data_IF_242176755828
#
_entry.id   IF_242176755828
#
_cell.length_a   1.000
_cell.length_b   1.000
_cell.length_c   1.000
_cell.angle_alpha   90.00
_cell.angle_beta   90.00
_cell.angle_gamma   90.00
#
_symmetry.space_group_name_H-M   'P 1'
#
loop_
_entity.id
_entity.type
_entity.pdbx_description
1 polymer ?
#
# COMPACT_ATOMS: atom_id res chain seq x y z
N UNK A 1 -53.91 -31.90 14.94
CA UNK A 1 -53.92 -30.51 15.22
C UNK A 1 -52.42 -30.30 15.37
N UNK A 2 -51.54 -30.55 13.91
CA UNK A 2 -50.36 -29.71 14.10
C UNK A 2 -49.73 -28.91 13.75
N UNK A 3 -49.48 -28.24 14.44
CA UNK A 3 -49.33 -26.31 14.27
C UNK A 3 -47.66 -26.38 13.83
N UNK A 4 -47.81 -26.58 12.50
CA UNK A 4 -46.60 -26.31 11.35
C UNK A 4 -45.69 -24.64 11.70
N UNK A 5 -44.53 -24.90 12.37
CA UNK A 5 -43.69 -23.55 12.91
C UNK A 5 -43.13 -23.54 11.37
N UNK A 6 -43.28 -22.25 10.64
CA UNK A 6 -42.46 -21.50 9.50
C UNK A 6 -41.68 -20.86 10.21
N UNK A 7 -39.99 -21.22 10.26
CA UNK A 7 -38.74 -20.63 10.36
C UNK A 7 -38.69 -19.97 9.39
N UNK A 8 -38.61 -18.64 9.13
CA UNK A 8 -38.09 -17.48 7.85
C UNK A 8 -36.53 -17.40 8.39
N UNK A 9 -35.76 -18.23 7.68
CA UNK A 9 -34.13 -17.42 7.93
C UNK A 9 -34.20 -16.23 7.01
N UNK A 10 -34.01 -15.49 7.95
CA UNK A 10 -33.19 -14.00 7.26
C UNK A 10 -31.71 -13.91 6.71
N UNK A 11 -31.82 -14.37 5.39
CA UNK A 11 -30.14 -14.53 4.94
C UNK A 11 -30.33 -12.87 5.04
N UNK A 12 -28.93 -12.45 5.63
CA UNK A 12 -28.24 -11.24 6.19
C UNK A 12 -27.60 -11.26 4.57
N UNK A 13 -27.94 -10.03 3.64
CA UNK A 13 -27.13 -9.57 2.42
C UNK A 13 -25.56 -9.13 2.90
N UNK A 14 -24.58 -10.04 2.20
CA UNK A 14 -23.51 -9.46 2.65
C UNK A 14 -23.00 -7.88 2.70
N UNK A 15 -22.62 -7.26 3.40
CA UNK A 15 -22.50 -5.83 3.53
C UNK A 15 -21.60 -5.75 2.17
N UNK A 16 -21.16 -4.71 1.77
CA UNK A 16 -20.61 -4.31 0.35
C UNK A 16 -19.46 -4.52 0.64
N UNK A 17 -18.05 -4.90 0.40
CA UNK A 17 -17.32 -4.80 1.02
C UNK A 17 -16.75 -3.53 0.55
N UNK A 18 -15.78 -2.86 1.63
CA UNK A 18 -15.44 -1.00 1.38
C UNK A 18 -15.02 -0.73 -0.03
N UNK A 19 -15.17 0.01 -0.64
CA UNK A 19 -14.70 0.43 -1.81
C UNK A 19 -13.54 0.97 -2.22
N UNK A 20 -12.63 0.00 -2.17
CA UNK A 20 -10.97 0.20 -2.79
C UNK A 20 -10.98 0.86 -3.46
N UNK A 21 -11.92 1.16 -4.24
CA UNK A 21 -12.16 2.41 -6.07
C UNK A 21 -12.09 3.52 -5.51
N UNK A 22 -10.83 4.25 -4.16
CA UNK A 22 -11.03 5.60 -4.31
C UNK A 22 -10.98 6.59 -5.52
N UNK A 23 -12.06 7.66 -5.84
CA UNK A 23 -12.06 8.63 -7.03
C UNK A 23 -11.60 9.87 -6.49
N UNK A 24 -10.50 10.17 -6.70
CA UNK A 24 -10.49 12.13 -6.12
C UNK A 24 -11.08 12.82 -7.59
N UNK A 25 -11.92 13.42 -6.38
CA UNK A 25 -12.63 15.12 -7.08
C UNK A 25 -11.81 16.04 -7.39
N UNK A 26 -11.12 16.02 -8.45
CA UNK A 26 -10.45 17.12 -9.37
C UNK A 26 -10.22 17.93 -8.34
N UNK A 27 -11.55 19.24 -8.22
CA UNK A 27 -11.95 20.61 -7.15
C UNK A 27 -11.96 19.74 -6.16
N UNK A 28 -11.02 19.28 -5.64
CA UNK A 28 -10.86 19.16 -3.66
C UNK A 28 -9.63 20.28 -3.37
N UNK A 29 -10.05 20.61 -2.45
CA UNK A 29 -9.47 21.74 -2.07
C UNK A 29 -8.01 21.69 -0.89
N UNK A 30 -7.43 22.69 -0.99
CA UNK A 30 -6.40 22.80 -0.39
C UNK A 30 -6.34 23.28 1.18
N UNK A 31 -6.51 22.57 2.06
CA UNK A 31 -6.33 23.03 3.70
C UNK A 31 -5.74 24.17 3.80
N UNK A 32 -5.28 25.28 4.82
CA UNK A 32 -4.68 26.14 5.16
C UNK A 32 -4.52 25.69 6.54
N UNK A 33 -3.14 26.04 7.11
CA UNK A 33 -2.80 25.86 8.90
C UNK A 33 -2.51 24.69 8.94
N UNK A 34 -2.18 25.28 10.34
CA UNK A 34 -1.64 23.41 10.88
C UNK A 34 -2.35 22.44 11.18
N UNK A 35 -1.92 21.22 10.89
CA UNK A 35 -3.08 20.06 11.58
C UNK A 35 -2.58 19.04 11.65
N UNK A 36 -3.02 18.22 12.76
CA UNK A 36 -2.31 16.77 13.50
C UNK A 36 -3.64 15.94 13.65
N UNK A 37 -3.16 14.95 12.88
CA UNK A 37 -4.15 14.05 12.19
C UNK A 37 -3.88 13.02 13.01
N UNK A 38 -4.23 11.96 13.91
CA UNK A 38 -4.28 11.16 14.93
C UNK A 38 -5.14 9.95 14.47
N UNK A 39 -6.25 10.02 13.86
CA UNK A 39 -6.84 9.27 13.14
C UNK A 39 -7.91 9.29 11.91
N UNK A 40 -8.44 8.00 11.45
CA UNK A 40 -8.58 8.21 9.88
C UNK A 40 -7.80 8.01 8.65
N UNK A 41 -8.19 8.15 8.07
CA UNK A 41 -7.56 7.62 6.49
C UNK A 41 -6.64 9.09 5.69
N UNK A 42 -5.47 9.01 5.94
CA UNK A 42 -4.66 9.99 5.11
C UNK A 42 -3.94 8.93 3.90
N UNK A 43 -3.19 9.39 3.03
CA UNK A 43 -2.70 9.33 1.97
C UNK A 43 -1.38 10.22 1.69
N UNK A 44 -0.42 9.45 1.39
CA UNK A 44 1.33 10.06 0.93
C UNK A 44 0.86 10.32 -0.55
N UNK A 45 0.83 11.23 -1.71
CA UNK A 45 0.75 11.65 -2.40
C UNK A 45 1.06 12.56 -3.71
N UNK A 46 1.89 12.21 -5.24
CA UNK A 46 2.11 13.40 -5.56
C UNK A 46 0.69 13.89 -6.05
N UNK A 47 0.82 15.13 -6.79
CA UNK A 47 -0.17 16.17 -6.97
C UNK A 47 0.39 17.03 -7.94
N UNK A 48 -0.29 17.12 -9.00
CA UNK A 48 -0.26 17.66 -9.95
C UNK A 48 -1.10 19.25 -9.96
N UNK A 49 -1.03 20.28 -9.64
CA UNK A 49 -1.99 21.48 -9.85
C UNK A 49 -1.12 22.92 -10.42
N UNK A 50 -1.45 23.28 -11.48
CA UNK A 50 -1.34 24.50 -12.01
C UNK A 50 -0.20 24.37 -12.56
N UNK A 51 0.15 23.23 -12.86
CA UNK A 51 1.75 23.15 -13.65
C UNK A 51 3.35 22.84 -12.64
N UNK A 52 2.54 22.86 -11.38
CA UNK A 52 3.30 22.33 -10.08
C UNK A 52 3.54 21.18 -9.72
N UNK A 53 4.06 20.36 -9.51
CA UNK A 53 4.72 18.97 -9.35
C UNK A 53 4.78 18.97 -7.34
N UNK A 54 4.34 18.56 -6.80
CA UNK A 54 4.42 18.52 -5.26
C UNK A 54 4.03 16.97 -5.13
N UNK A 55 4.49 17.06 -3.36
CA UNK A 55 4.11 16.10 -2.17
C UNK A 55 2.76 16.47 -1.33
N UNK A 56 1.75 15.77 -1.51
CA UNK A 56 1.08 16.44 -0.24
C UNK A 56 0.67 15.45 0.64
N UNK A 57 -0.10 15.55 1.58
CA UNK A 57 -1.35 14.50 2.32
C UNK A 57 -2.74 14.98 2.10
N UNK A 58 -3.31 13.87 1.56
CA UNK A 58 -4.36 13.86 1.06
C UNK A 58 -5.15 12.98 2.60
N UNK A 59 -6.02 14.13 2.80
CA UNK A 59 -6.94 13.91 4.69
C UNK A 59 -8.48 13.86 3.98
N UNK A 60 -8.64 11.95 4.18
CA UNK A 60 -10.19 11.86 4.01
C UNK A 60 -10.74 11.79 5.04
N UNK A 61 -9.96 11.87 6.21
CA UNK A 61 -10.69 11.93 7.80
C UNK A 61 -11.79 13.29 7.80
N UNK A 62 -11.10 14.24 7.26
CA UNK A 62 -12.03 15.67 7.05
C UNK A 62 -13.22 15.66 6.08
N UNK A 63 -14.02 16.22 5.94
CA UNK A 63 -15.47 16.28 5.25
C UNK A 63 -15.75 18.01 5.12
N UNK A 64 -15.93 18.09 3.80
CA UNK A 64 -14.98 17.13 2.74
C UNK A 64 -13.64 16.84 2.64
N UNK A 65 -13.46 15.61 2.56
CA UNK A 65 -11.81 15.44 1.96
C UNK A 65 -10.95 16.47 1.66
N UNK A 66 -9.70 16.62 1.92
CA UNK A 66 -9.18 17.86 1.92
C UNK A 66 -7.48 17.83 1.87
N UNK A 67 -6.53 18.37 1.03
CA UNK A 67 -5.13 18.26 0.54
C UNK A 67 -4.70 18.58 1.79
N UNK A 68 -3.02 18.27 1.94
CA UNK A 68 -2.77 19.07 3.11
C UNK A 68 -1.19 19.21 2.55
N UNK A 69 -0.38 20.55 3.48
CA UNK A 69 0.93 20.44 3.05
C UNK A 69 1.69 19.36 4.05
N UNK A 70 2.80 18.82 3.62
CA UNK A 70 3.73 17.79 4.63
C UNK A 70 4.02 19.02 6.15
N UNK A 71 4.39 19.96 5.34
CA UNK A 71 5.00 20.99 6.45
C UNK A 71 4.25 21.09 7.07
N UNK A 72 3.10 21.64 7.23
CA UNK A 72 1.91 21.72 7.92
C UNK A 72 1.17 20.77 8.71
N UNK A 73 1.49 19.66 8.55
CA UNK A 73 0.70 18.72 9.39
C UNK A 73 1.63 17.53 9.55
N UNK A 74 1.07 16.95 10.83
CA UNK A 74 1.85 16.04 11.56
C UNK A 74 0.61 14.60 11.73
N UNK A 75 1.04 13.96 11.54
CA UNK A 75 0.72 12.61 11.37
C UNK A 75 0.90 11.83 13.12
N UNK A 76 0.17 11.84 13.96
CA UNK A 76 0.17 11.15 15.21
C UNK A 76 -0.31 10.33 15.31
N UNK A 77 0.77 9.36 15.55
CA UNK A 77 0.68 7.52 16.43
C UNK A 77 0.54 7.58 17.52
N UNK A 78 -0.83 7.19 18.03
CA UNK A 78 -1.37 7.52 19.78
C UNK A 78 -0.64 5.87 20.26
N UNK A 79 -0.32 5.82 21.41
CA UNK A 79 -0.18 4.79 22.52
C UNK A 79 -1.38 3.59 21.92
N UNK A 80 -2.57 3.86 21.23
CA UNK A 80 -3.73 2.89 20.72
C UNK A 80 -2.87 2.33 19.93
N UNK A 81 -1.71 2.78 19.06
CA UNK A 81 -1.07 2.04 18.02
C UNK A 81 -0.31 1.13 18.87
N UNK A 82 0.29 0.75 20.25
CA UNK A 82 1.49 0.06 20.88
C UNK A 82 1.25 -1.31 20.59
N UNK A 83 1.98 -2.28 20.62
CA UNK A 83 1.76 -3.57 20.26
C UNK A 83 3.59 -4.20 20.57
N UNK A 84 3.28 -5.74 21.22
CA UNK A 84 4.67 -6.15 21.46
C UNK A 84 5.12 -6.87 19.48
N UNK A 85 6.64 -6.84 19.30
CA UNK A 85 7.28 -7.37 18.61
C UNK A 85 6.79 -8.65 18.66
N UNK A 86 6.28 -9.42 17.28
CA UNK A 86 6.39 -11.21 17.26
C UNK A 86 7.86 -11.56 17.64
N UNK A 87 7.33 -12.94 18.42
CA UNK A 87 8.51 -13.88 18.56
C UNK A 87 8.37 -14.61 17.49
N UNK A 88 8.89 -13.86 16.00
CA UNK A 88 9.04 -14.90 14.90
C UNK A 88 10.15 -14.38 14.37
N UNK A 89 11.47 -15.38 13.96
CA UNK A 89 12.21 -14.92 12.83
C UNK A 89 12.04 -13.92 12.23
N UNK A 90 10.94 -14.19 11.20
CA UNK A 90 10.21 -13.60 10.20
C UNK A 90 10.00 -12.12 10.48
N UNK A 91 10.11 -11.67 11.60
CA UNK A 91 10.21 -9.79 11.91
C UNK A 91 11.65 -9.26 12.40
N UNK A 92 12.74 -10.25 12.19
CA UNK A 92 13.91 -10.00 12.64
C UNK A 92 14.24 -8.70 11.63
N UNK A 93 13.97 -8.39 10.99
CA UNK A 93 13.85 -7.03 9.78
C UNK A 93 13.78 -5.69 10.29
N UNK A 94 12.61 -6.01 11.29
CA UNK A 94 12.32 -4.69 12.38
C UNK A 94 13.42 -4.46 13.42
N UNK A 95 14.68 -4.98 13.46
CA UNK A 95 15.75 -4.84 14.29
C UNK A 95 15.41 -4.13 15.91
N UNK A 96 13.97 -5.05 16.10
CA UNK A 96 13.97 -4.81 17.68
C UNK A 96 13.72 -5.75 18.51
N UNK A 97 13.73 -6.21 19.43
CA UNK A 97 13.99 -7.65 20.23
C UNK A 97 12.37 -7.85 20.29
N UNK A 98 12.25 -9.48 20.12
CA UNK A 98 10.48 -9.89 20.48
C UNK A 98 10.32 -9.79 21.90
N UNK A 99 8.55 -9.02 21.98
CA UNK A 99 8.04 -8.69 22.96
C UNK A 99 8.60 -7.27 23.53
N UNK A 100 9.50 -6.68 22.66
CA UNK A 100 9.19 -5.08 22.98
C UNK A 100 8.28 -3.98 22.08
N UNK A 101 7.95 -3.53 23.38
CA UNK A 101 6.93 -2.15 22.79
C UNK A 101 7.17 -1.52 21.34
N UNK A 102 6.29 -1.74 20.15
CA UNK A 102 6.64 -0.82 19.32
C UNK A 102 5.45 -0.09 19.04
N UNK A 103 5.12 1.35 18.30
CA UNK A 103 4.14 1.88 18.16
C UNK A 103 3.95 1.19 15.66
N UNK A 104 2.80 0.70 15.89
CA UNK A 104 2.60 0.39 14.59
C UNK A 104 1.20 0.81 13.98
N UNK A 105 1.02 1.87 13.01
CA UNK A 105 0.59 1.92 11.87
C UNK A 105 0.21 0.53 11.49
N UNK A 106 -0.98 -0.21 11.15
CA UNK A 106 -1.19 -1.39 10.91
C UNK A 106 -1.56 -0.88 9.17
N UNK A 107 -1.50 -2.21 8.38
CA UNK A 107 -1.58 -1.87 6.83
C UNK A 107 -3.26 -2.17 6.77
N UNK A 108 -3.87 -2.60 7.60
CA UNK A 108 -5.38 -2.74 8.00
C UNK A 108 -5.85 -1.67 9.22
N UNK A 109 -6.89 -0.97 8.62
CA UNK A 109 -7.43 0.22 9.32
C UNK A 109 -7.77 -0.26 10.67
N UNK A 110 -7.35 0.45 11.70
CA UNK A 110 -7.45 0.39 12.81
C UNK A 110 -8.29 1.83 13.59
N UNK A 111 -9.23 1.24 14.57
CA UNK A 111 -9.93 2.81 14.74
C UNK A 111 -8.80 2.99 16.24
N UNK A 112 -8.82 4.69 15.91
CA UNK A 112 -8.24 5.45 16.39
C UNK A 112 -6.67 5.32 16.33
N UNK A 113 -6.26 4.49 15.07
CA UNK A 113 -5.04 4.91 14.96
C UNK A 113 -5.13 5.95 13.54
N UNK A 114 -4.18 6.84 12.82
CA UNK A 114 -4.10 7.09 11.80
C UNK A 114 -3.76 6.33 10.56
N UNK A 115 -4.09 5.91 9.76
CA UNK A 115 -4.05 4.78 8.96
C UNK A 115 -3.14 5.20 7.57
N UNK A 116 -2.41 5.12 7.18
CA UNK A 116 -1.45 5.67 6.48
C UNK A 116 -0.89 4.72 5.44
N UNK A 117 -1.59 5.83 4.27
CA UNK A 117 -1.30 5.15 2.84
C UNK A 117 -0.73 5.99 1.39
N UNK A 118 -0.08 5.09 0.97
CA UNK A 118 0.10 6.34 -0.59
C UNK A 118 -0.91 6.12 -2.12
N UNK A 119 -1.02 7.28 -2.23
CA UNK A 119 -1.59 7.14 -3.72
C UNK A 119 -1.11 7.87 -4.89
N UNK A 120 -1.41 7.08 -6.35
CA UNK A 120 -1.49 8.27 -7.46
C UNK A 120 -2.14 8.54 -8.21
N UNK A 121 -3.68 8.99 -7.29
CA UNK A 121 -4.97 8.90 -7.93
C UNK A 121 -5.61 10.67 -8.33
N UNK A 122 -4.37 11.20 -7.86
CA UNK A 122 -4.27 12.79 -8.17
C UNK A 122 -5.18 13.31 -9.91
N UNK A 123 -5.96 13.33 -10.05
CA UNK A 123 -6.60 13.81 -11.23
C UNK A 123 -5.51 14.40 -12.63
N UNK A 124 -5.17 15.09 -11.60
CA UNK A 124 -3.53 16.16 -12.68
C UNK A 124 -2.42 14.97 -12.96
N UNK A 125 -2.38 14.21 -11.70
CA UNK A 125 -1.09 13.67 -11.89
C UNK A 125 -1.43 12.17 -12.93
N UNK A 126 -2.82 11.90 -13.07
CA UNK A 126 -3.09 10.94 -13.58
C UNK A 126 -3.20 10.94 -15.20
N UNK A 127 -3.34 11.92 -15.57
CA UNK A 127 -3.46 12.95 -16.40
C UNK A 127 -1.92 13.17 -17.31
N UNK A 128 -0.70 13.30 -16.23
CA UNK A 128 0.73 13.51 -16.49
C UNK A 128 1.26 11.96 -16.87
N UNK A 129 1.21 11.66 -16.18
CA UNK A 129 2.85 10.13 -15.55
C UNK A 129 2.02 9.38 -16.79
N UNK A 130 3.31 9.07 -17.36
CA UNK A 130 3.22 7.57 -18.16
C UNK A 130 3.25 6.31 -17.73
N UNK A 131 3.65 6.06 -16.69
CA UNK A 131 3.08 4.28 -15.91
C UNK A 131 3.45 4.41 -14.35
N UNK A 132 3.61 5.26 -13.64
CA UNK A 132 3.96 4.94 -12.18
C UNK A 132 4.71 6.49 -11.82
N UNK A 133 5.03 6.33 -10.95
CA UNK A 133 6.40 7.24 -9.93
C UNK A 133 7.01 6.46 -8.86
N UNK A 134 8.43 7.05 -8.97
CA UNK A 134 9.10 6.73 -7.64
C UNK A 134 9.38 7.08 -6.74
N UNK A 135 8.87 6.86 -5.56
CA UNK A 135 8.57 7.12 -3.96
C UNK A 135 9.90 6.91 -3.47
N UNK A 136 11.26 7.96 -3.23
CA UNK A 136 12.26 7.40 -2.52
C UNK A 136 12.27 7.68 -1.29
N UNK A 137 12.15 7.18 -0.13
CA UNK A 137 12.91 7.61 1.49
C UNK A 137 14.70 7.95 1.08
N UNK A 138 14.77 9.20 1.69
CA UNK A 138 16.24 9.88 1.36
C UNK A 138 16.78 9.37 2.84
N UNK A 139 16.05 9.78 3.94
CA UNK A 139 16.50 10.03 5.27
C UNK A 139 15.60 9.60 6.41
N UNK A 140 15.80 9.30 7.55
CA UNK A 140 14.79 9.34 8.81
C UNK A 140 15.78 9.73 9.43
N UNK A 141 15.32 11.04 10.81
CA UNK A 141 15.52 11.31 11.87
C UNK A 141 14.72 11.18 12.57
N UNK A 142 14.78 10.44 13.61
CA UNK A 142 14.54 10.19 15.08
C UNK A 142 15.07 9.23 16.31
N UNK A 143 14.22 9.31 17.39
CA UNK A 143 14.82 8.50 18.23
C UNK A 143 14.77 6.84 18.32
N UNK A 144 14.45 6.16 17.28
CA UNK A 144 14.27 4.89 16.75
C UNK A 144 14.84 4.29 15.32
N UNK A 145 14.01 3.29 15.66
CA UNK A 145 13.89 2.67 13.85
C UNK A 145 12.66 2.96 13.49
N UNK A 146 12.48 3.19 11.99
CA UNK A 146 11.20 3.26 11.16
C UNK A 146 11.37 1.98 10.08
N UNK A 147 10.43 1.13 10.13
CA UNK A 147 10.59 0.69 9.17
C UNK A 147 8.76 0.50 8.55
N UNK A 148 8.91 0.60 7.15
CA UNK A 148 7.62 0.66 6.50
C UNK A 148 7.48 -0.83 5.61
N UNK A 149 6.47 -1.90 5.56
CA UNK A 149 6.35 -3.33 5.11
C UNK A 149 5.17 -3.41 4.55
N UNK A 150 5.23 -4.50 3.93
CA UNK A 150 3.59 -5.23 3.21
C UNK A 150 3.80 -6.21 3.74
N UNK A 151 2.63 -6.80 4.54
CA UNK A 151 2.17 -8.19 4.79
C UNK A 151 1.00 -8.81 3.73
N UNK A 152 1.53 -9.47 3.27
CA UNK A 152 1.17 -10.32 2.58
C UNK A 152 -0.35 -11.34 2.82
N UNK A 153 -1.47 -11.69 2.55
CA UNK A 153 -2.68 -12.32 3.27
C UNK A 153 -2.22 -14.12 3.41
N UNK A 154 -1.72 -14.64 2.35
CA UNK A 154 -1.24 -15.70 1.98
C UNK A 154 -0.17 -16.47 3.14
N UNK A 155 0.42 -15.85 3.85
CA UNK A 155 1.48 -16.07 4.55
C UNK A 155 2.84 -16.45 4.31
N UNK A 156 2.74 -15.30 2.94
CA UNK A 156 4.41 -14.66 2.56
C UNK A 156 4.97 -13.84 3.43
N UNK A 157 6.33 -13.98 3.47
CA UNK A 157 7.54 -13.40 3.91
C UNK A 157 7.25 -11.85 3.73
N UNK A 158 7.32 -10.69 5.16
CA UNK A 158 7.28 -9.37 4.58
C UNK A 158 8.01 -8.67 3.80
N UNK A 159 7.20 -8.15 3.19
CA UNK A 159 7.95 -7.32 2.36
C UNK A 159 8.54 -5.74 2.51
N UNK A 160 9.57 -5.80 3.39
CA UNK A 160 10.18 -4.10 3.48
C UNK A 160 10.27 -3.37 2.52
N UNK A 161 9.52 -2.25 2.60
CA UNK A 161 9.96 -0.94 1.03
C UNK A 161 10.39 -0.23 1.83
N UNK A 162 11.17 0.28 2.96
CA UNK A 162 11.60 0.97 3.86
C UNK A 162 12.29 1.06 4.86
N UNK A 163 13.60 1.26 5.05
CA UNK A 163 14.10 0.79 7.08
C UNK A 163 14.89 1.49 7.50
N UNK A 164 14.71 2.28 8.23
CA UNK A 164 16.00 3.32 8.77
C UNK A 164 17.25 2.44 8.87
N UNK A 165 17.10 1.41 8.72
CA UNK A 165 18.72 0.25 9.25
C UNK A 165 19.34 0.50 7.97
N UNK A 166 19.07 0.89 6.67
CA UNK A 166 19.27 0.62 5.46
C UNK A 166 19.99 1.48 4.73
N UNK A 167 20.87 1.62 3.79
CA UNK A 167 21.31 3.39 3.13
C UNK A 167 20.30 3.60 2.38
N UNK A 168 20.40 5.01 1.86
CA UNK A 168 19.53 5.77 1.34
C UNK A 168 20.58 6.07 0.09
N UNK A 169 19.68 6.59 -0.78
CA UNK A 169 18.02 6.87 -1.34
C UNK A 169 17.14 4.89 -1.11
N UNK A 170 16.38 5.30 -0.75
CA UNK A 170 15.40 3.60 -1.11
C UNK A 170 14.16 3.91 -2.02
N UNK A 171 14.74 3.48 -2.96
CA UNK A 171 13.15 3.46 -4.09
C UNK A 171 12.45 2.76 -3.68
N UNK A 172 10.82 3.32 -3.71
CA UNK A 172 9.76 2.29 -4.23
C UNK A 172 9.14 2.90 -5.48
N UNK A 173 8.59 1.63 -6.06
CA UNK A 173 7.82 1.95 -7.46
C UNK A 173 6.56 2.28 -7.08
N UNK A 174 5.58 3.11 -7.34
CA UNK A 174 4.03 2.86 -7.51
C UNK A 174 3.57 2.94 -8.67
N UNK A 175 2.75 2.07 -9.19
CA UNK A 175 2.23 1.87 -10.33
C UNK A 175 1.48 3.29 -10.63
N UNK A 176 0.95 3.85 -11.66
CA UNK A 176 -0.48 5.00 -11.53
C UNK A 176 -1.27 4.05 -10.88
N UNK A 177 -2.64 4.96 -11.11
CA UNK A 177 -3.93 4.92 -10.39
C UNK A 177 -3.83 3.75 -9.42
N UNK A 178 -3.00 3.87 -8.61
CA UNK A 178 -2.66 3.21 -7.58
C UNK A 178 -2.79 3.58 -5.83
N UNK A 179 -3.46 2.66 -4.90
CA UNK A 179 -4.02 3.37 -3.40
C UNK A 179 -3.40 1.76 -2.47
N UNK A 180 -2.66 2.83 -2.03
CA UNK A 180 -2.11 1.00 -0.62
C UNK A 180 -1.51 1.85 0.38
N UNK A 181 -2.03 0.63 1.18
CA UNK A 181 -1.72 0.85 2.99
C UNK A 181 -0.48 0.23 3.30
N UNK A 182 0.31 0.50 3.96
CA UNK A 182 1.64 -0.64 4.27
C UNK A 182 1.27 -0.52 6.23
N UNK A 183 1.80 -1.30 6.61
CA UNK A 183 2.64 -1.41 8.19
C UNK A 183 3.55 -0.55 8.38
N UNK A 184 3.37 0.70 9.29
CA UNK A 184 4.70 1.80 9.70
C UNK A 184 4.67 1.39 10.67
N UNK A 185 6.25 0.84 11.39
CA UNK A 185 6.75 0.48 12.46
C UNK A 185 7.64 1.45 13.31
N UNK A 186 7.66 1.83 14.86
CA UNK A 186 8.56 3.31 15.09
C UNK A 186 9.14 2.41 16.54
N UNK A 187 10.26 2.02 16.22
CA UNK A 187 10.64 1.30 17.42
C UNK A 187 10.44 2.18 18.87
N UNK A 188 10.59 3.75 18.86
CA UNK A 188 10.48 4.68 19.65
C UNK A 188 9.86 5.57 19.85
N UNK A 189 8.83 5.82 20.95
CA UNK A 189 7.96 6.71 21.40
C UNK A 189 9.37 8.18 20.48
N UNK A 190 8.36 9.65 19.94
CA UNK A 190 9.59 11.00 20.22
C UNK A 190 8.71 11.18 18.60
N UNK A 191 9.76 12.31 18.31
CA UNK A 191 9.56 13.07 16.91
C UNK A 191 10.27 12.58 16.28
N UNK A 192 9.17 11.85 14.57
CA UNK A 192 10.17 11.67 13.64
C UNK A 192 9.87 12.26 12.14
N UNK A 193 10.87 12.61 11.43
CA UNK A 193 11.35 13.25 10.34
C UNK A 193 11.98 12.38 9.05
N UNK A 194 10.62 12.12 8.50
CA UNK A 194 11.10 11.32 6.85
C UNK A 194 11.37 12.36 5.69
N UNK A 195 12.68 12.59 5.27
CA UNK A 195 12.84 12.73 3.86
C UNK A 195 12.42 12.03 3.06
N UNK A 196 11.49 12.58 1.86
CA UNK A 196 11.28 11.54 0.64
C UNK A 196 11.01 12.80 -0.61
N UNK A 197 11.55 11.77 -1.37
CA UNK A 197 11.25 12.88 -2.83
C UNK A 197 10.42 11.57 -3.55
N UNK A 198 9.55 12.19 -4.65
CA UNK A 198 8.63 11.30 -5.59
C UNK A 198 9.39 11.97 -7.05
N UNK A 199 9.39 11.10 -7.78
CA UNK A 199 9.57 11.30 -9.23
C UNK A 199 8.94 10.22 -10.24
N UNK A 200 8.65 11.02 -11.50
CA UNK A 200 7.90 10.27 -12.44
C UNK A 200 8.18 11.26 -13.73
N UNK A 201 8.47 10.23 -14.66
CA UNK A 201 8.58 10.94 -16.20
C UNK A 201 7.17 10.81 -16.66
N UNK A 202 6.73 11.82 -17.30
CA UNK A 202 6.02 12.70 -18.00
C UNK A 202 5.46 11.86 -19.22
N UNK A 203 3.89 11.93 -19.28
CA UNK A 203 3.73 11.58 -21.00
C UNK A 203 4.43 12.47 -22.23
N UNK A 204 4.91 13.69 -21.83
CA UNK A 204 5.41 14.57 -22.63
C UNK A 204 6.83 14.05 -22.92
N UNK A 205 7.73 13.31 -22.10
CA UNK A 205 9.17 13.10 -22.45
C UNK A 205 9.76 13.61 -21.31
N UNK A 206 9.28 14.65 -20.30
CA UNK A 206 10.09 15.34 -19.07
C UNK A 206 9.89 14.48 -18.48
N UNK A 207 10.36 14.91 -17.04
CA UNK A 207 10.75 14.41 -15.82
C UNK A 207 9.99 15.24 -14.48
N UNK A 208 9.22 14.96 -13.66
CA UNK A 208 9.13 15.80 -12.24
C UNK A 208 9.59 15.09 -11.50
N UNK A 209 9.82 15.99 -10.47
CA UNK A 209 10.35 15.95 -9.45
C UNK A 209 9.55 16.78 -7.76
N UNK A 210 9.83 16.40 -6.75
CA UNK A 210 9.24 16.43 -5.42
C UNK A 210 9.84 16.46 -4.64
N UNK A 211 10.29 16.61 -3.66
CA UNK A 211 10.87 16.39 -1.90
C UNK A 211 10.16 17.07 -1.40
N UNK A 212 9.82 16.34 0.12
CA UNK A 212 9.21 17.15 0.90
C UNK A 212 10.01 16.39 2.74
N UNK A 213 9.13 16.89 3.85
CA UNK A 213 9.67 15.81 5.08
C UNK A 213 8.45 15.85 5.77
N UNK A 214 8.20 14.65 5.77
CA UNK A 214 7.03 14.08 6.94
C UNK A 214 7.06 14.55 8.35
N UNK A 215 6.19 14.80 8.90
CA UNK A 215 6.20 15.05 10.38
C UNK A 215 5.35 13.99 10.94
N UNK A 216 6.09 13.25 12.40
CA UNK A 216 5.52 12.54 13.11
C UNK A 216 5.54 12.59 14.72
N UNK A 217 4.76 12.78 15.24
CA UNK A 217 4.69 12.66 16.75
C UNK A 217 4.26 10.93 17.32
N UNK A 218 5.22 10.43 17.31
CA UNK A 218 4.65 8.96 18.31
C UNK A 218 4.94 9.01 19.55
N UNK A 219 4.02 8.33 19.88
CA UNK A 219 3.39 8.15 21.66
C UNK A 219 2.78 9.41 22.11
N UNK A 220 1.78 9.03 23.19
CA UNK A 220 0.96 9.88 23.69
C UNK A 220 1.99 11.20 24.36
N UNK A 221 2.82 10.76 25.17
CA UNK A 221 3.92 11.70 25.75
C UNK A 221 4.42 12.84 24.65
N UNK A 222 4.56 12.55 23.36
CA UNK A 222 5.28 13.03 22.73
C UNK A 222 4.41 14.72 22.02
N UNK A 223 5.02 15.76 22.49
CA UNK A 223 3.89 16.99 21.84
C UNK A 223 4.05 17.54 20.64
N UNK A 224 3.20 17.06 19.39
CA UNK A 224 3.07 17.34 18.03
C UNK A 224 3.51 18.65 17.77
N UNK A 225 3.43 19.49 18.71
CA UNK A 225 4.46 21.24 18.14
C UNK A 225 5.74 21.31 18.06
N UNK A 226 6.21 19.83 18.40
CA UNK A 226 8.00 19.32 18.30
C UNK A 226 7.79 18.79 17.02
N UNK A 227 7.45 18.65 16.59
CA UNK A 227 7.38 17.59 14.98
C UNK A 227 7.52 19.03 13.88
N UNK A 228 6.15 19.93 14.06
CA UNK A 228 6.38 20.90 13.45
C UNK A 228 7.55 21.83 13.57
N UNK A 229 8.30 22.03 14.54
CA UNK A 229 9.06 23.16 15.19
C UNK A 229 10.63 22.70 14.38
N UNK A 230 10.66 21.04 14.18
CA UNK A 230 11.66 20.03 14.13
C UNK A 230 12.63 20.80 12.79
N UNK A 231 13.48 20.66 12.33
CA UNK A 231 14.27 20.79 11.04
C UNK A 231 14.86 19.34 10.76
N UNK A 232 14.80 18.92 9.56
CA UNK A 232 15.63 17.73 8.79
C UNK A 232 17.17 18.34 9.13
N UNK A 233 18.18 17.75 9.35
CA UNK A 233 19.47 17.83 9.83
C UNK A 233 20.14 17.01 9.20
N UNK A 234 19.86 15.68 8.95
CA UNK A 234 20.58 14.81 8.73
C UNK A 234 21.10 15.03 6.96
N UNK A 235 22.75 14.51 6.73
CA UNK A 235 22.68 14.49 5.18
C UNK A 235 22.08 13.99 4.46
N UNK A 236 21.74 14.51 3.44
CA UNK A 236 20.86 13.49 2.83
C UNK A 236 21.65 13.39 1.38
N UNK A 237 21.71 11.94 0.74
CA UNK A 237 22.23 11.54 -0.05
C UNK A 237 21.92 13.07 -1.20
N UNK A 238 23.24 13.16 -2.72
CA UNK A 238 22.92 13.57 -3.57
C UNK A 238 21.83 12.92 -4.44
N UNK A 239 21.02 14.35 -4.76
CA UNK A 239 19.67 13.71 -5.62
C UNK A 239 20.34 12.71 -6.51
N UNK A 240 20.24 11.57 -6.69
CA UNK A 240 20.32 10.82 -7.77
C UNK A 240 19.98 11.52 -9.21
N UNK A 241 20.57 12.03 -10.64
CA UNK A 241 20.06 12.70 -11.50
C UNK A 241 19.37 11.04 -12.15
N UNK A 242 18.42 11.47 -12.17
CA UNK A 242 17.64 10.06 -13.01
C UNK A 242 18.63 9.42 -13.21
N UNK A 243 18.62 7.96 -12.27
CA UNK A 243 18.69 6.55 -12.69
C UNK A 243 17.58 6.29 -13.77
N UNK A 244 17.80 6.08 -14.80
CA UNK A 244 17.10 5.13 -15.91
C UNK A 244 16.91 3.58 -15.16
N UNK A 245 15.53 4.32 -14.32
CA UNK A 245 14.88 2.93 -14.06
C UNK A 245 15.21 1.89 -14.40
N UNK A 246 16.21 1.19 -13.66
CA UNK A 246 16.57 -0.28 -13.78
C UNK A 246 15.33 -0.95 -13.81
N UNK A 247 14.85 -0.82 -15.23
CA UNK A 247 13.61 -1.89 -15.17
C UNK A 247 13.94 -3.29 -14.70
N UNK A 248 13.52 -3.38 -14.28
CA UNK A 248 13.18 -4.81 -13.90
C UNK A 248 13.07 -5.85 -14.60
N UNK A 249 14.02 -5.91 -15.54
CA UNK A 249 13.87 -6.82 -16.76
C UNK A 249 13.40 -7.89 -16.01
N UNK A 250 12.24 -8.59 -16.27
CA UNK A 250 11.52 -9.72 -15.94
C UNK A 250 12.46 -10.68 -16.43
N UNK A 251 13.30 -11.55 -15.95
CA UNK A 251 14.60 -12.11 -17.03
C UNK A 251 13.38 -12.41 -17.82
N UNK A 252 14.04 -13.35 -19.02
CA UNK A 252 13.07 -13.32 -20.33
C UNK A 252 12.89 -14.55 -19.94
N UNK A 253 12.13 -15.26 -18.74
CA UNK A 253 11.63 -16.73 -18.74
C UNK A 253 10.56 -17.04 -20.03
N UNK A 254 10.61 -16.06 -21.03
CA UNK A 254 10.01 -16.60 -22.37
C UNK A 254 9.86 -18.52 -22.23
N UNK A 255 10.63 -19.36 -21.68
CA UNK A 255 10.89 -20.73 -21.93
C UNK A 255 9.76 -21.31 -21.03
N UNK A 256 9.08 -20.54 -19.73
CA UNK A 256 8.30 -21.22 -18.57
C UNK A 256 7.14 -20.57 -18.99
N UNK A 257 6.84 -19.56 -19.88
CA UNK A 257 5.49 -19.04 -19.93
C UNK A 257 4.90 -20.26 -20.90
N UNK A 258 5.89 -20.37 -22.40
CA UNK A 258 5.25 -21.15 -23.36
C UNK A 258 5.36 -22.55 -22.79
N UNK A 259 5.91 -23.22 -21.55
CA UNK A 259 5.68 -24.60 -21.38
C UNK A 259 4.54 -24.40 -20.51
N UNK A 260 4.04 -23.88 -19.55
CA UNK A 260 2.95 -23.81 -19.07
C UNK A 260 1.06 -23.80 -19.40
N UNK A 261 1.75 -23.04 -21.12
CA UNK A 261 0.78 -22.98 -22.05
C UNK A 261 0.38 -24.25 -22.55
N UNK A 262 1.62 -24.80 -23.14
CA UNK A 262 1.86 -26.32 -23.38
C UNK A 262 1.23 -27.18 -22.65
N UNK A 263 1.14 -26.87 -21.40
CA UNK A 263 0.83 -28.27 -20.17
C UNK A 263 -0.83 -27.56 -20.43
N UNK A 264 -1.19 -26.65 -19.99
CA UNK A 264 -2.59 -26.64 -20.06
C UNK A 264 -3.32 -26.88 -21.16
N UNK A 265 -2.66 -26.78 -22.38
CA UNK A 265 -3.72 -27.24 -23.58
C UNK A 265 -3.50 -28.53 -23.62
N UNK A 266 -2.22 -29.35 -23.46
CA UNK A 266 -2.00 -30.40 -23.56
C UNK A 266 -3.45 -31.51 -22.13
N UNK A 267 -3.16 -30.64 -21.25
CA UNK A 267 -4.75 -30.95 -20.18
C UNK A 267 -5.96 -30.94 -20.61
N UNK A 268 -6.01 -29.75 -21.57
CA UNK A 268 -7.48 -29.47 -21.89
C UNK A 268 -8.01 -30.81 -23.09
N UNK A 269 -6.69 -30.96 -24.14
CA UNK A 269 -7.12 -31.74 -25.13
C UNK A 269 -7.12 -33.15 -24.31
N UNK A 270 -6.52 -33.71 -23.50
CA UNK A 270 -6.57 -35.16 -22.49
C UNK A 270 -7.90 -35.34 -21.90
N UNK A 271 -8.30 -34.13 -21.26
CA UNK A 271 -9.77 -34.11 -20.46
C UNK A 271 -11.32 -34.24 -21.92
N UNK A 272 -10.91 -33.72 -23.06
CA UNK A 272 -11.89 -33.81 -24.04
C UNK A 272 -11.69 -35.11 -24.72
N UNK A 273 -10.17 -35.65 -24.75
CA UNK A 273 -9.95 -37.24 -24.85
C UNK A 273 -11.15 -37.96 -24.16
N UNK A 274 -11.00 -38.00 -22.51
CA UNK A 274 -11.19 -38.59 -21.70
C UNK A 274 -13.25 -38.39 -22.09
N UNK A 275 -13.55 -36.96 -21.87
CA UNK A 275 -15.00 -36.53 -22.23
C UNK A 275 -15.60 -37.73 -23.25
N UNK A 276 -15.14 -37.65 -24.33
CA UNK A 276 -15.31 -38.34 -25.88
C UNK A 276 -15.24 -39.86 -25.27
N UNK A 277 -14.16 -40.48 -25.09
CA UNK A 277 -14.64 -41.91 -24.58
C UNK A 277 -15.72 -42.44 -23.77
N UNK A 278 -15.86 -41.45 -22.60
CA UNK A 278 -16.72 -41.67 -21.57
C UNK A 278 -17.81 -41.48 -22.11
N UNK A 279 -18.35 -40.68 -23.13
CA UNK A 279 -19.46 -40.26 -23.88
C UNK A 279 -19.71 -41.48 -24.82
N UNK A 280 -18.93 -42.29 -25.89
CA UNK A 280 -18.83 -43.14 -26.42
C UNK A 280 -19.08 -44.77 -25.75
N UNK A 281 -18.48 -44.69 -24.05
CA UNK A 281 -18.13 -46.28 -23.53
C UNK A 281 -20.46 -45.96 -23.03
N UNK A 282 -20.39 -44.92 -22.64
CA UNK A 282 -22.14 -44.40 -22.34
C UNK A 282 -23.07 -44.80 -23.80
N UNK A 283 -23.16 -45.11 -24.88
CA UNK A 283 -23.53 -45.00 -26.22
C UNK A 283 -23.81 -46.53 -26.02
N UNK A 284 -22.57 -47.18 -26.16
CA UNK A 284 -22.13 -48.60 -26.54
C UNK A 284 -23.11 -48.90 -25.57
N UNK A 285 -23.25 -48.94 -24.20
CA UNK A 285 -24.06 -49.53 -23.21
C UNK A 285 -25.55 -49.45 -23.06
N UNK A 286 -26.24 -48.24 -23.74
CA UNK A 286 -27.36 -48.28 -24.21
C UNK A 286 -27.56 -48.98 -25.24
N UNK A 287 -27.04 -49.48 -26.03
CA UNK A 287 -27.20 -50.21 -27.20
C UNK A 287 -27.30 -51.74 -26.98
N UNK A 288 -26.87 -51.98 -25.84
CA UNK A 288 -26.56 -53.44 -25.27
C UNK A 288 -27.75 -53.77 -24.49
N UNK A 289 -28.47 -52.91 -23.80
CA UNK A 289 -30.18 -53.40 -23.20
C UNK A 289 -30.64 -53.92 -24.22
N UNK A 290 -31.14 -55.04 -24.25
CA UNK A 290 -32.31 -55.97 -24.74
C UNK A 290 -33.64 -55.63 -24.30
N UNK A 291 -34.39 -54.56 -25.22
CA UNK A 291 -36.10 -54.41 -25.21
C UNK A 291 -36.47 -55.59 -24.54
N UNK A 292 -36.90 -55.86 -23.40
CA UNK A 292 -37.93 -56.30 -22.98
C UNK A 292 -39.26 -55.83 -22.90
#
# INVERSE_FOLDING_TARGET
MIKSLLAVLLVAAPSPAPDLDQSLDPGQSQAAGRAVLESGHVDIGPRLRDGTWTIQIHDDHAVPSVWREPADTVLRIRDTARQPVPDDEAYAFLGEQPGAEVHVVPQTEKQGVVWIGWNTQDPGVLGAISRGVTMNLRGVQGPGNVTVFLQSGNLGAPQVLWSSAKPYPQPMWVETNTHTHANWVFGKPGTYLLAVDVTADLADGSTASASTVLRLAVGDTTNPDDAFGAAFTAPLPAASGSAAAQAHNPSSGTGNALIYVAIAVGVAVLVLILLVLRQSAVRRRAEEEPTR
#
